data_IF_690326471791
#
_entry.id   IF_690326471791
#
_cell.length_a   1.000
_cell.length_b   1.000
_cell.length_c   1.000
_cell.angle_alpha   90.00
_cell.angle_beta   90.00
_cell.angle_gamma   90.00
#
_symmetry.space_group_name_H-M   'P 1'
#
loop_
_entity.id
_entity.type
_entity.pdbx_description
1 polymer ?
#
# COMPACT_ATOMS: atom_id res chain seq x y z
N UNK A 1 -21.33 13.71 -5.25
CA UNK A 1 -20.26 14.37 -5.63
C UNK A 1 -19.08 14.34 -5.35
N UNK A 2 -17.90 14.17 -5.43
CA UNK A 2 -16.76 14.36 -5.18
C UNK A 2 -15.91 15.35 -4.05
N UNK A 3 -15.32 14.85 -3.16
CA UNK A 3 -14.37 15.74 -2.12
C UNK A 3 -13.15 16.49 -2.64
N UNK A 4 -12.81 17.33 -2.00
CA UNK A 4 -12.11 17.98 -2.18
C UNK A 4 -10.45 17.57 -2.10
N UNK A 5 -10.35 16.87 -0.89
CA UNK A 5 -9.43 15.82 -0.58
C UNK A 5 -9.42 14.33 -1.03
N UNK A 6 -10.13 13.93 -2.09
CA UNK A 6 -10.10 12.48 -2.75
C UNK A 6 -9.11 12.92 -3.94
N UNK A 7 -8.66 14.29 -4.61
CA UNK A 7 -7.44 14.61 -5.33
C UNK A 7 -6.65 14.27 -4.81
N UNK A 8 -6.37 15.12 -3.63
CA UNK A 8 -4.99 14.67 -2.71
C UNK A 8 -4.58 13.17 -2.30
N UNK A 9 -5.74 12.16 -2.14
CA UNK A 9 -5.57 11.14 -1.84
C UNK A 9 -4.97 10.40 -3.12
N UNK A 10 -5.77 10.53 -4.29
CA UNK A 10 -5.88 9.83 -5.15
C UNK A 10 -4.15 10.36 -5.75
N UNK A 11 -3.65 11.55 -5.60
CA UNK A 11 -1.93 11.74 -5.79
C UNK A 11 -0.89 11.02 -4.95
N UNK A 12 -1.27 11.02 -3.67
CA UNK A 12 -0.20 10.42 -2.72
C UNK A 12 -0.55 8.79 -3.03
N UNK A 13 -2.02 8.11 -3.56
CA UNK A 13 -2.08 6.64 -3.71
C UNK A 13 -0.75 6.54 -5.09
N UNK A 14 -0.78 7.38 -5.89
CA UNK A 14 -0.66 7.39 -7.31
C UNK A 14 0.89 7.03 -6.96
N UNK A 15 2.01 8.30 -6.54
CA UNK A 15 3.17 8.12 -5.64
C UNK A 15 3.56 7.17 -5.13
N UNK A 16 2.89 6.70 -3.74
CA UNK A 16 3.02 5.78 -3.44
C UNK A 16 3.05 4.13 -4.13
N UNK A 17 1.84 4.08 -5.38
CA UNK A 17 2.51 3.07 -6.12
C UNK A 17 3.51 2.93 -7.00
N UNK A 18 3.82 4.37 -7.80
CA UNK A 18 5.04 4.24 -8.24
C UNK A 18 6.27 3.90 -7.42
N UNK A 19 6.64 4.44 -6.40
CA UNK A 19 7.51 4.50 -5.55
C UNK A 19 8.05 2.98 -5.14
N UNK A 20 6.70 2.09 -4.70
CA UNK A 20 6.59 0.86 -4.33
C UNK A 20 7.10 -0.28 -5.27
N UNK A 21 6.60 0.06 -6.72
CA UNK A 21 6.78 -0.85 -7.78
C UNK A 21 8.06 -0.69 -7.90
N UNK A 22 8.96 0.55 -8.02
CA UNK A 22 9.89 0.95 -8.06
C UNK A 22 10.92 0.44 -7.45
N UNK A 23 10.91 0.40 -6.12
CA UNK A 23 11.67 -0.01 -5.16
C UNK A 23 11.67 -2.11 -4.60
N UNK A 24 10.43 -2.30 -4.87
CA UNK A 24 10.59 -4.25 -4.81
C UNK A 24 10.99 -4.70 -6.31
N UNK A 25 10.64 -3.65 -6.97
CA UNK A 25 11.15 -4.01 -8.67
C UNK A 25 12.72 -4.02 -8.80
N UNK A 26 13.46 -3.12 -8.09
CA UNK A 26 15.05 -3.12 -8.00
C UNK A 26 15.03 -3.85 -6.84
N UNK A 27 14.56 -4.32 -5.89
CA UNK A 27 14.58 -5.17 -4.73
C UNK A 27 14.58 -6.15 -5.15
N UNK A 28 13.70 -7.32 -6.46
CA UNK A 28 14.06 -8.32 -6.93
C UNK A 28 14.83 -8.60 -7.74
N UNK A 29 15.15 -8.10 -8.65
CA UNK A 29 16.34 -7.94 -9.61
C UNK A 29 17.44 -8.13 -8.74
N UNK A 30 17.87 -6.86 -7.60
CA UNK A 30 18.86 -7.10 -6.86
C UNK A 30 19.33 -8.47 -5.83
N UNK A 31 18.14 -8.84 -5.32
CA UNK A 31 18.20 -10.31 -4.51
C UNK A 31 17.56 -11.42 -4.85
N UNK A 32 17.01 -11.45 -6.11
CA UNK A 32 16.24 -12.72 -6.42
C UNK A 32 15.32 -12.96 -5.64
N UNK A 33 14.35 -11.87 -5.04
CA UNK A 33 13.18 -12.23 -4.51
C UNK A 33 12.38 -13.54 -4.81
N UNK A 34 11.06 -14.60 -4.56
CA UNK A 34 10.75 -15.06 -5.04
C UNK A 34 9.59 -14.30 -5.80
N UNK A 35 9.15 -14.96 -7.18
CA UNK A 35 8.23 -14.35 -8.06
C UNK A 35 6.94 -14.46 -7.50
N UNK A 36 6.36 -15.50 -6.56
CA UNK A 36 4.98 -14.95 -5.37
C UNK A 36 5.62 -13.58 -4.90
N UNK A 37 6.30 -13.33 -4.13
CA UNK A 37 6.24 -12.27 -3.58
C UNK A 37 5.81 -10.96 -4.19
N UNK A 38 7.00 -10.77 -5.33
CA UNK A 38 6.58 -9.96 -6.41
C UNK A 38 5.18 -9.50 -7.17
N UNK A 39 4.47 -10.53 -7.18
CA UNK A 39 3.44 -11.22 -8.00
C UNK A 39 1.99 -10.20 -6.84
N UNK A 40 2.28 -10.34 -5.32
CA UNK A 40 1.32 -10.04 -4.48
C UNK A 40 1.28 -8.43 -4.45
N UNK A 41 2.98 -7.68 -4.30
CA UNK A 41 3.14 -6.62 -4.75
C UNK A 41 2.73 -5.82 -5.87
N UNK A 42 3.09 -6.36 -7.24
CA UNK A 42 2.44 -5.69 -8.25
C UNK A 42 0.38 -5.77 -8.44
N UNK A 43 0.22 -7.15 -7.69
CA UNK A 43 -1.39 -6.63 -7.58
C UNK A 43 -1.92 -5.02 -6.71
N UNK A 44 -0.77 -5.40 -5.69
CA UNK A 44 -0.96 -3.73 -4.81
C UNK A 44 -1.11 -2.89 -5.44
N UNK A 45 0.36 -2.81 -6.46
CA UNK A 45 0.03 -1.53 -7.03
C UNK A 45 -0.91 -1.18 -8.26
N UNK A 46 -1.26 -2.25 -8.89
CA UNK A 46 -2.60 -2.79 -9.80
C UNK A 46 -3.81 -1.61 -9.19
N UNK A 47 -4.15 -2.20 -7.90
CA UNK A 47 -5.39 -1.71 -7.44
C UNK A 47 -5.33 -0.16 -7.26
N UNK A 48 -3.98 0.02 -6.82
CA UNK A 48 -3.53 1.45 -6.62
C UNK A 48 -3.58 2.51 -7.14
N UNK A 49 -2.87 2.14 -8.53
CA UNK A 49 -3.08 2.95 -9.73
C UNK A 49 -4.35 2.79 -10.58
N UNK A 50 -4.92 1.80 -10.25
CA UNK A 50 -6.82 1.68 -10.73
C UNK A 50 -7.52 2.53 -9.97
N UNK A 51 -7.50 2.73 -8.81
CA UNK A 51 -8.14 3.52 -7.70
C UNK A 51 -7.61 4.79 -7.81
N UNK A 52 -6.24 5.48 -8.21
CA UNK A 52 -5.80 6.71 -8.44
C UNK A 52 -6.58 7.56 -9.89
N UNK A 53 -5.72 6.77 -11.08
CA UNK A 53 -6.68 6.82 -12.13
C UNK A 53 -8.06 7.00 -12.39
N UNK A 54 -8.80 6.33 -12.08
CA UNK A 54 -10.20 6.27 -11.89
C UNK A 54 -11.15 7.43 -10.95
N UNK A 55 -10.32 7.89 -9.93
CA UNK A 55 -10.29 9.07 -9.15
C UNK A 55 -10.26 10.40 -9.97
N UNK A 56 -8.87 10.57 -10.45
CA UNK A 56 -8.75 11.34 -11.26
C UNK A 56 -9.60 11.80 -12.37
N UNK A 57 -10.34 11.06 -13.08
CA UNK A 57 -11.06 10.81 -13.96
C UNK A 57 -12.14 11.09 -14.08
N UNK A 58 -13.07 10.12 -13.57
CA UNK A 58 -14.34 10.05 -13.08
C UNK A 58 -14.59 11.13 -12.80
N UNK A 59 -15.49 11.95 -13.00
CA UNK A 59 -16.12 13.45 -12.86
C UNK A 59 -17.54 13.40 -13.15
N UNK A 60 -18.53 14.19 -12.41
CA UNK A 60 -18.12 14.74 -11.08
C UNK A 60 -18.67 13.20 -10.41
N UNK A 61 -18.54 11.93 -10.38
CA UNK A 61 -18.28 11.05 -9.71
C UNK A 61 -17.35 10.59 -8.49
N UNK A 62 -17.01 9.88 -8.44
CA UNK A 62 -16.36 9.13 -7.30
C UNK A 62 -15.67 7.93 -7.58
N UNK A 63 -14.25 7.80 -7.39
CA UNK A 63 -13.72 6.35 -6.89
C UNK A 63 -13.19 5.94 -5.56
N UNK A 64 -13.52 6.77 -4.20
CA UNK A 64 -13.23 6.77 -3.28
C UNK A 64 -13.20 5.31 -2.48
N UNK A 65 -14.23 4.31 -2.88
CA UNK A 65 -14.19 2.91 -2.71
C UNK A 65 -13.19 2.49 -3.15
N UNK A 66 -12.75 2.28 -4.12
CA UNK A 66 -11.45 2.17 -5.44
C UNK A 66 -10.20 2.16 -4.48
N UNK A 67 -10.01 3.45 -3.91
CA UNK A 67 -8.99 3.70 -3.10
C UNK A 67 -8.87 3.42 -2.18
N UNK A 68 -9.85 3.08 -1.27
CA UNK A 68 -9.95 2.06 -0.05
C UNK A 68 -9.83 0.66 -0.40
N UNK A 69 -10.14 0.47 -1.23
CA UNK A 69 -10.14 -1.55 -1.88
C UNK A 69 -8.10 -1.35 -1.78
N UNK A 70 -7.58 -0.55 -2.18
CA UNK A 70 -6.42 -0.61 -2.83
C UNK A 70 -5.68 -0.07 -1.40
N UNK A 71 -5.79 0.49 -0.74
CA UNK A 71 -5.09 0.58 0.92
C UNK A 71 -5.00 -0.21 1.45
N UNK A 72 -6.44 -0.74 1.75
CA UNK A 72 -7.14 -1.92 2.86
C UNK A 72 -6.28 -3.63 2.07
N UNK A 73 -5.94 -3.53 0.70
CA UNK A 73 -5.19 -4.51 0.30
C UNK A 73 -3.59 -3.89 0.80
N UNK A 74 -3.04 -2.63 0.62
CA UNK A 74 -2.02 -2.16 1.03
C UNK A 74 -1.68 -2.69 2.87
N UNK A 75 -2.71 -2.39 3.53
CA UNK A 75 -2.12 -3.05 4.84
C UNK A 75 -2.43 -4.51 5.32
N UNK A 76 -3.02 -5.36 4.16
CA UNK A 76 -2.96 -6.78 4.66
C UNK A 76 -1.84 -7.41 4.11
N UNK A 77 -0.95 -6.66 3.08
CA UNK A 77 0.00 -7.54 2.86
C UNK A 77 1.32 -6.85 3.66
N UNK A 78 1.36 -5.61 3.92
CA UNK A 78 2.01 -5.17 4.79
C UNK A 78 2.03 -5.43 6.44
N UNK A 79 1.14 -5.61 7.01
CA UNK A 79 0.87 -6.43 8.20
C UNK A 79 2.20 -8.12 7.90
N UNK A 80 1.43 -8.80 6.71
CA UNK A 80 2.54 -9.61 7.11
C UNK A 80 3.94 -9.76 6.71
N UNK A 81 3.98 -8.02 5.67
CA UNK A 81 5.64 -8.10 6.00
C UNK A 81 6.61 -7.46 7.49
N UNK A 82 5.44 -6.89 8.33
CA UNK A 82 5.86 -6.36 9.18
C UNK A 82 6.14 -7.65 10.36
N UNK A 83 5.00 -8.07 10.80
CA UNK A 83 4.76 -9.10 11.72
C UNK A 83 5.61 -10.35 11.48
N UNK A 84 5.59 -10.58 10.19
CA UNK A 84 6.61 -12.50 9.79
C UNK A 84 7.83 -12.05 9.17
N UNK A 85 8.66 -10.84 9.73
CA UNK A 85 10.21 -10.23 9.88
C UNK A 85 10.13 -10.56 11.21
N UNK A 86 9.37 -9.44 12.43
CA UNK A 86 9.31 -9.50 13.40
C UNK A 86 9.57 -10.86 13.76
N UNK A 87 8.44 -11.75 13.58
CA UNK A 87 8.93 -13.66 14.30
C UNK A 87 9.79 -14.08 13.82
N UNK A 88 10.65 -13.89 12.63
CA UNK A 88 11.92 -13.95 12.32
C UNK A 88 13.21 -13.66 13.23
N UNK A 89 12.92 -12.62 13.59
CA UNK A 89 13.72 -12.00 14.42
C UNK A 89 13.78 -12.48 15.54
N UNK A 90 12.47 -12.26 15.97
CA UNK A 90 12.60 -13.79 17.50
C UNK A 90 13.28 -14.83 17.41
N UNK A 91 13.08 -15.25 16.38
CA UNK A 91 13.31 -16.42 16.17
C UNK A 91 14.93 -17.34 15.99
N UNK A 92 15.42 -15.78 15.93
CA UNK A 92 17.32 -15.61 15.50
C UNK A 92 17.51 -16.00 14.19
N UNK A 93 16.70 -16.31 12.85
CA UNK A 93 17.11 -16.64 11.47
C UNK A 93 17.85 -15.72 10.91
N UNK A 94 19.03 -16.20 10.49
CA UNK A 94 20.27 -15.26 9.89
C UNK A 94 19.03 -14.68 8.67
N UNK A 95 20.16 -13.13 8.25
CA UNK A 95 19.24 -12.79 6.99
C UNK A 95 19.98 -13.52 6.01
N UNK A 96 19.49 -13.85 5.21
CA UNK A 96 20.49 -14.18 3.57
C UNK A 96 20.32 -12.92 2.98
N UNK A 97 20.04 -12.03 3.25
CA UNK A 97 20.17 -10.65 2.23
C UNK A 97 20.29 -9.83 3.05
N UNK A 98 20.46 -9.74 4.19
CA UNK A 98 20.21 -8.30 5.20
C UNK A 98 19.17 -8.38 5.81
N UNK A 99 17.98 -9.31 5.61
CA UNK A 99 16.78 -9.10 6.47
C UNK A 99 16.25 -10.29 7.08
N UNK A 100 16.08 -10.42 8.39
CA UNK A 100 15.25 -9.44 9.07
C UNK A 100 16.57 -8.43 9.96
N UNK A 101 16.83 -7.12 9.78
CA UNK A 101 16.99 -6.35 11.22
C UNK A 101 15.88 -5.04 11.64
N UNK A 102 16.42 -5.10 13.00
CA UNK A 102 15.57 -4.77 13.70
C UNK A 102 15.50 -2.90 13.43
N UNK A 103 16.42 -2.66 12.57
CA UNK A 103 16.16 -1.16 11.41
C UNK A 103 14.86 -1.05 10.40
N UNK A 104 15.47 -2.13 9.95
CA UNK A 104 14.10 -2.33 8.65
C UNK A 104 12.83 -2.59 9.56
N UNK A 105 12.59 -3.56 10.63
CA UNK A 105 11.17 -3.72 11.05
C UNK A 105 10.70 -2.64 11.57
N UNK A 106 11.65 -1.60 12.16
CA UNK A 106 11.02 0.01 12.29
C UNK A 106 10.11 0.55 11.61
N UNK A 107 11.60 0.68 10.37
CA UNK A 107 10.83 1.24 9.24
C UNK A 107 9.43 1.02 8.56
N UNK A 108 9.18 -0.23 8.67
CA UNK A 108 8.41 -0.99 8.21
C UNK A 108 7.09 -0.57 8.78
N UNK A 109 7.20 -0.57 10.06
CA UNK A 109 6.20 -0.38 11.36
C UNK A 109 5.34 0.95 10.78
N UNK A 110 6.40 1.92 10.78
CA UNK A 110 6.27 3.07 10.47
C UNK A 110 5.29 3.29 9.04
N UNK A 111 5.73 2.59 7.73
CA UNK A 111 5.79 2.52 6.75
C UNK A 111 3.99 1.78 7.09
N UNK A 112 3.48 0.74 7.67
CA UNK A 112 2.43 -0.13 7.96
C UNK A 112 1.09 1.34 8.72
N UNK A 113 1.91 2.10 9.45
CA UNK A 113 1.20 2.74 10.42
C UNK A 113 0.37 4.33 9.30
N UNK A 114 1.48 4.51 8.05
CA UNK A 114 0.96 5.77 7.63
C UNK A 114 0.06 4.50 6.67
N UNK A 115 -0.14 3.38 5.83
CA UNK A 115 -0.98 2.54 5.45
C UNK A 115 -1.80 2.66 6.06
N UNK A 116 -2.29 2.53 7.33
CA UNK A 116 -3.51 2.59 7.62
C UNK A 116 -3.74 3.97 8.30
N UNK A 117 -3.55 4.75 8.25
CA UNK A 117 -4.36 6.39 8.55
C UNK A 117 -4.55 7.01 6.65
N UNK A 118 -3.89 6.24 5.73
CA UNK A 118 -4.49 6.34 4.32
C UNK A 118 -5.42 5.82 3.70
N UNK A 119 -5.54 4.77 4.75
CA UNK A 119 -6.99 3.60 4.54
C UNK A 119 -8.23 4.57 5.48
N UNK A 120 -7.85 4.30 6.87
CA UNK A 120 -8.94 5.35 7.70
C UNK A 120 -9.06 6.40 6.51
N UNK A 121 -8.14 7.60 6.17
CA UNK A 121 -8.79 8.67 5.42
C UNK A 121 -9.78 8.50 4.11
N UNK A 122 -9.27 6.81 3.29
CA UNK A 122 -9.87 7.07 1.85
C UNK A 122 -11.38 5.99 2.54
N UNK A 123 -11.51 5.51 3.36
CA UNK A 123 -13.04 5.00 3.87
C UNK A 123 -13.59 5.78 4.20
N UNK A 124 -13.34 7.19 5.26
CA UNK A 124 -14.37 8.33 5.50
C UNK A 124 -14.86 8.92 4.15
N UNK A 125 -13.68 9.14 3.16
CA UNK A 125 -14.30 9.87 1.69
C UNK A 125 -15.27 8.19 1.36
N UNK A 126 -15.34 7.79 1.12
CA UNK A 126 -15.82 6.35 0.77
C UNK A 126 -17.51 6.06 1.29
N UNK A 127 -17.57 6.45 3.08
CA UNK A 127 -18.69 6.43 3.59
C UNK A 127 -19.26 7.78 3.06
N UNK A 128 -18.77 8.86 3.34
CA UNK A 128 -19.20 9.94 3.14
C UNK A 128 -20.36 10.04 1.49
N UNK A 129 -19.39 9.02 0.31
CA UNK A 129 -20.02 9.39 -0.34
C UNK A 129 -20.91 8.07 -0.69
N UNK A 130 -21.44 6.98 -0.11
CA UNK A 130 -22.52 6.03 0.01
C UNK A 130 -23.62 6.96 0.88
N UNK A 131 -23.47 7.70 2.13
CA UNK A 131 -24.88 8.44 2.38
C UNK A 131 -25.12 9.63 2.01
N UNK A 132 -24.24 10.24 0.91
CA UNK A 132 -25.02 11.27 -0.14
C UNK A 132 -25.44 11.05 -1.18
N UNK A 133 -25.89 9.59 -1.49
CA UNK A 133 -27.00 8.92 -2.59
C UNK A 133 -28.26 9.38 -2.16
#
# INVERSE_FOLDING_TARGET
MRHASETALAIVTLIAAIVHFTLETWFHLKWGQPLQALLVDYICNALMLLGALRSLRVRPGSAAGLLAAGWAYALGFGWRSVFGRLAQLEAGTAPANGEPTATIVAILIVALSVVAIVLVWSLALAWRQSVRR
#
